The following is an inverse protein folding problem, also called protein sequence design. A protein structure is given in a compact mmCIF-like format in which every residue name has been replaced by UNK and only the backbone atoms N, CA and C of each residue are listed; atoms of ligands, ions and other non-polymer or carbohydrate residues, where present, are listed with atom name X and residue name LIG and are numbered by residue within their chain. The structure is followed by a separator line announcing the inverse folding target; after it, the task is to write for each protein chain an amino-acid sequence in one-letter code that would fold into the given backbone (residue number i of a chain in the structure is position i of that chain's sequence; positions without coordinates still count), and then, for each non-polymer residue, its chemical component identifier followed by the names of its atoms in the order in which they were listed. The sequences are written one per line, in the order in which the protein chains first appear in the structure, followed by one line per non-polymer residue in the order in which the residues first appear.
data_IF_516383111044
#
_entry.id   IF_516383111044
#
_cell.length_a   1.000
_cell.length_b   1.000
_cell.length_c   1.000
_cell.angle_alpha   90.00
_cell.angle_beta   90.00
_cell.angle_gamma   90.00
#
_symmetry.space_group_name_H-M   'P 1'
#
loop_
_entity.id
_entity.type
_entity.pdbx_description
1 polymer ?
#
# COMPACT_ATOMS: atom_id res chain seq x y z
N UNK A 1 -13.31 0.69 4.16
CA UNK A 1 -12.57 -0.23 2.81
C UNK A 1 -12.10 -0.71 3.06
N UNK A 2 -11.70 -1.34 1.54
CA UNK A 2 -10.35 -2.64 1.99
C UNK A 2 -9.26 -3.01 1.29
N UNK A 3 -8.65 -2.73 2.44
CA UNK A 3 -7.03 -2.19 1.89
C UNK A 3 -5.96 -3.42 2.09
N UNK A 4 -5.16 -3.57 1.06
CA UNK A 4 -4.17 -3.93 0.81
C UNK A 4 -2.68 -4.11 0.63
N UNK A 5 -2.04 -4.22 2.13
CA UNK A 5 -0.60 -3.59 2.13
C UNK A 5 0.04 -4.97 1.48
N UNK A 6 1.17 -3.72 1.28
CA UNK A 6 2.08 -4.59 0.52
C UNK A 6 3.62 -3.88 1.40
N UNK A 7 4.47 -4.66 1.88
CA UNK A 7 5.51 -4.68 2.62
C UNK A 7 6.60 -5.70 2.69
N UNK A 8 7.75 -5.57 2.67
CA UNK A 8 8.85 -6.76 3.11
C UNK A 8 8.87 -6.91 4.08
N UNK A 9 8.92 -8.09 4.87
CA UNK A 9 9.32 -8.90 6.31
C UNK A 9 10.34 -8.10 7.04
N UNK A 10 10.78 -7.08 6.49
CA UNK A 10 11.88 -6.50 7.52
C UNK A 10 11.13 -5.40 7.93
N UNK A 11 10.10 -5.34 7.70
CA UNK A 11 9.30 -4.10 7.73
C UNK A 11 7.99 -4.28 8.54
N UNK A 12 7.72 -5.06 8.95
CA UNK A 12 6.94 -6.10 9.92
C UNK A 12 6.22 -5.31 10.67
N UNK A 13 7.26 -5.15 11.91
CA UNK A 13 7.05 -4.33 12.99
C UNK A 13 6.02 -2.60 12.73
N UNK A 14 6.39 -1.49 11.67
CA UNK A 14 5.75 -1.02 11.06
C UNK A 14 4.43 -1.17 10.38
N UNK A 15 5.14 -2.45 9.84
CA UNK A 15 3.24 -2.89 8.83
C UNK A 15 2.35 -3.19 9.41
N UNK A 16 2.75 -3.45 11.37
CA UNK A 16 1.82 -4.04 11.83
C UNK A 16 1.25 -3.13 12.58
N UNK A 17 1.67 -1.56 13.33
CA UNK A 17 1.08 -0.63 13.84
C UNK A 17 0.73 0.09 12.53
N UNK A 18 0.47 -0.04 11.51
CA UNK A 18 0.14 0.60 10.61
C UNK A 18 -1.41 0.37 10.23
N UNK A 19 -1.28 -1.84 10.27
CA UNK A 19 -2.89 -2.42 10.18
C UNK A 19 -4.12 -2.25 11.33
N UNK A 20 -2.98 -1.95 12.92
CA UNK A 20 -3.94 -1.39 13.96
C UNK A 20 -4.23 -0.30 13.89
N UNK A 21 -3.38 1.09 13.26
CA UNK A 21 -3.95 1.86 12.89
C UNK A 21 -5.54 2.34 12.05
N UNK A 22 -5.46 1.58 10.85
CA UNK A 22 -6.42 1.25 9.73
C UNK A 22 -7.54 0.70 10.31
N UNK A 23 -7.27 -0.67 11.18
CA UNK A 23 -8.51 -1.34 11.93
C UNK A 23 -9.37 -0.49 12.89
N UNK A 24 -8.57 0.37 13.27
CA UNK A 24 -9.06 1.34 14.13
C UNK A 24 -9.85 2.02 13.77
N UNK A 25 -9.87 2.35 12.11
CA UNK A 25 -10.55 3.65 11.56
C UNK A 25 -11.49 2.89 10.75
N UNK A 26 -12.15 1.39 11.41
CA UNK A 26 -12.99 0.97 10.62
C UNK A 26 -12.59 0.00 9.18
N UNK A 27 -11.23 0.25 8.75
CA UNK A 27 -10.84 -0.67 7.30
C UNK A 27 -10.80 -1.84 7.60
N UNK A 28 -10.99 -2.98 6.60
CA UNK A 28 -10.65 -4.55 6.64
C UNK A 28 -8.80 -4.35 5.78
N UNK A 29 -8.13 -4.77 6.37
CA UNK A 29 -6.44 -4.99 5.99
C UNK A 29 -6.55 -6.41 5.47
N UNK A 30 -5.40 -6.49 4.23
CA UNK A 30 -5.13 -7.75 3.79
C UNK A 30 -4.05 -7.98 3.36
N UNK A 31 -2.73 -8.68 3.62
CA UNK A 31 -1.40 -8.88 3.10
C UNK A 31 -1.20 -10.45 3.06
N UNK A 32 0.00 -11.00 2.35
CA UNK A 32 0.40 -11.34 1.78
C UNK A 32 1.22 -12.81 2.81
N UNK A 33 0.92 -12.40 4.26
CA UNK A 33 1.51 -13.12 5.19
C UNK A 33 0.92 -14.51 5.46
N UNK A 34 -0.71 -14.32 5.20
CA UNK A 34 -1.88 -15.21 5.86
C UNK A 34 -1.00 -16.49 5.55
N UNK A 35 -2.16 -17.38 6.35
CA UNK A 35 -1.82 -18.89 5.76
C UNK A 35 -2.98 -19.17 4.67
N UNK A 36 -1.85 -19.85 3.61
CA UNK A 36 -2.89 -20.45 2.65
C UNK A 36 -3.05 -21.98 2.97
N UNK A 37 -4.53 -22.07 2.18
CA UNK A 37 -4.76 -23.99 2.13
C UNK A 37 -3.71 -24.12 1.42
N UNK A 38 -3.70 -25.82 1.63
CA UNK A 38 -2.53 -26.44 0.76
C UNK A 38 -2.96 -26.42 -0.31
N UNK A 39 -1.98 -26.43 -1.55
CA UNK A 39 -2.83 -27.22 -3.27
C UNK A 39 -3.25 -25.68 -3.73
N UNK A 40 -3.78 -24.49 -3.26
CA UNK A 40 -3.89 -23.05 -3.84
C UNK A 40 -2.79 -22.42 -4.40
N UNK A 41 -2.89 -22.07 -5.40
CA UNK A 41 -1.89 -21.05 -6.19
C UNK A 41 -1.69 -19.99 -5.45
N UNK A 42 -0.81 -19.32 -4.45
CA UNK A 42 -0.08 -18.35 -3.85
C UNK A 42 -0.65 -17.12 -4.90
N UNK A 43 0.01 -17.00 -6.03
CA UNK A 43 -0.28 -16.16 -7.19
C UNK A 43 -1.63 -15.65 -6.96
N UNK A 44 -2.61 -16.43 -7.81
CA UNK A 44 -3.51 -16.52 -7.96
C UNK A 44 -4.51 -16.06 -6.60
N UNK A 45 -3.90 -16.51 -5.42
CA UNK A 45 -4.99 -15.87 -4.47
C UNK A 45 -4.33 -14.38 -4.16
N UNK A 46 -3.69 -14.26 -3.89
CA UNK A 46 -2.82 -12.95 -3.94
C UNK A 46 -3.22 -12.02 -4.92
N UNK A 47 -3.21 -11.99 -6.10
CA UNK A 47 -4.28 -11.17 -7.31
C UNK A 47 -5.56 -11.38 -7.07
N UNK A 48 -6.26 -12.21 -6.73
CA UNK A 48 -7.79 -12.09 -6.61
C UNK A 48 -7.81 -11.00 -5.18
N UNK A 49 -7.34 -11.84 -3.87
CA UNK A 49 -7.16 -10.22 -3.25
C UNK A 49 -7.19 -8.77 -3.17
N UNK A 50 -5.82 -8.54 -4.27
CA UNK A 50 -5.94 -7.03 -4.47
C UNK A 50 -6.70 -6.86 -5.28
N UNK A 51 -7.25 -7.77 -6.17
CA UNK A 51 -8.98 -7.48 -6.89
C UNK A 51 -10.08 -6.79 -6.34
N UNK A 52 -9.83 -7.66 -4.77
CA UNK A 52 -11.47 -7.35 -4.42
C UNK A 52 -11.23 -6.39 -2.87
N UNK A 53 -9.79 -5.28 -3.41
CA UNK A 53 -9.19 -4.17 -2.58
C UNK A 53 -9.82 -2.99 -3.06
N UNK A 54 -10.17 -1.78 -2.61
CA UNK A 54 -10.40 -0.39 -3.00
C UNK A 54 -8.71 0.26 -3.18
N UNK A 55 -8.18 0.02 -2.66
CA UNK A 55 -6.66 0.78 -2.05
C UNK A 55 -5.49 -0.41 -2.25
N UNK A 56 -4.27 -0.18 -2.37
CA UNK A 56 -3.29 -0.77 -2.24
C UNK A 56 -2.18 0.16 -1.48
N UNK A 57 -1.59 -0.02 -0.60
CA UNK A 57 -0.84 0.58 0.51
C UNK A 57 0.86 -0.12 0.21
N UNK A 58 1.75 1.08 -0.50
CA UNK A 58 2.93 0.02 -0.55
C UNK A 58 3.75 0.77 0.76
N UNK A 59 4.33 0.12 1.62
CA UNK A 59 5.46 0.72 1.99
C UNK A 59 7.23 0.32 1.24
N UNK A 60 7.16 1.60 0.99
CA UNK A 60 8.53 1.94 0.35
C UNK A 60 9.70 1.56 1.21
N UNK A 61 11.08 0.58 0.97
CA UNK A 61 12.05 0.91 1.56
C UNK A 61 12.76 0.08 0.86
N UNK A 62 13.78 -0.07 0.86
CA UNK A 62 15.51 -0.81 -0.10
C UNK A 62 14.91 -2.03 -0.26
N UNK A 63 14.42 -2.77 0.70
CA UNK A 63 13.83 -4.30 0.80
C UNK A 63 13.13 -4.35 0.08
N UNK A 64 11.73 -3.39 -0.38
CA UNK A 64 10.36 -3.49 -0.54
C UNK A 64 11.01 -3.22 -2.62
N UNK A 65 11.61 -2.73 -2.84
CA UNK A 65 11.48 -2.07 -4.43
C UNK A 65 13.18 -2.75 -4.94
N UNK A 66 13.58 -3.76 -3.95
CA UNK A 66 14.53 -4.74 -4.13
C UNK A 66 14.14 -5.61 -5.76
N UNK A 67 14.53 -6.04 -6.70
CA UNK A 67 14.69 -6.72 -7.22
C UNK A 67 14.71 -8.23 -7.03
N UNK A 68 13.71 -8.89 -7.19
CA UNK A 68 13.08 -10.27 -7.28
C UNK A 68 12.51 -10.85 -5.53
N UNK A 69 11.82 -9.60 -4.95
CA UNK A 69 11.27 -9.75 -4.10
C UNK A 69 9.72 -9.57 -3.88
N UNK A 70 9.02 -10.42 -3.62
CA UNK A 70 7.61 -10.93 -3.65
C UNK A 70 6.29 -9.06 -3.76
N UNK A 71 7.32 -8.20 -2.93
CA UNK A 71 6.27 -7.03 -2.72
C UNK A 71 6.37 -6.32 -4.44
N UNK A 72 7.27 -6.55 -5.14
CA UNK A 72 7.25 -6.16 -6.92
C UNK A 72 5.79 -6.83 -7.49
N UNK A 73 5.85 -8.21 -7.37
CA UNK A 73 4.92 -9.01 -7.48
C UNK A 73 3.54 -8.89 -7.49
N UNK A 74 3.41 -8.49 -6.25
CA UNK A 74 2.31 -7.47 -5.59
C UNK A 74 2.00 -6.50 -6.37
N UNK A 75 2.89 -5.50 -6.81
CA UNK A 75 2.80 -4.12 -7.07
C UNK A 75 2.26 -4.45 -8.68
N UNK A 76 2.59 -5.84 -9.14
CA UNK A 76 2.51 -5.93 -10.55
C UNK A 76 1.17 -6.24 -11.02
N UNK A 77 0.97 -6.94 -10.22
CA UNK A 77 -0.73 -7.38 -10.22
C UNK A 77 -1.73 -6.26 -9.91
N UNK A 78 -1.35 -4.66 -8.86
CA UNK A 78 -1.83 -3.57 -8.85
C UNK A 78 -2.03 -3.26 -10.18
N UNK A 79 -0.91 -2.68 -10.97
CA UNK A 79 -0.90 -2.49 -11.98
C UNK A 79 -1.53 -2.65 -12.93
N UNK A 80 -1.86 -3.97 -13.18
CA UNK A 80 -2.22 -4.68 -14.30
C UNK A 80 -3.93 -4.68 -13.71
N UNK A 81 -4.12 -4.05 -12.50
CA UNK A 81 -6.02 -3.80 -11.94
C UNK A 81 -6.13 -2.27 -12.16
N UNK A 82 -5.00 -1.63 -12.05
CA UNK A 82 -5.35 -0.34 -12.23
C UNK A 82 -3.93 0.54 -12.93
N UNK A 83 -4.71 1.17 -14.03
CA UNK A 83 -3.20 1.60 -14.76
C UNK A 83 -2.90 2.46 -14.39
N UNK A 84 -3.32 3.66 -13.99
CA UNK A 84 -3.02 4.57 -13.40
C UNK A 84 -2.81 4.55 -11.64
N UNK A 85 -1.82 4.73 -10.96
CA UNK A 85 -2.17 4.46 -9.56
C UNK A 85 -2.75 5.64 -8.67
N UNK A 86 -3.07 6.22 -9.54
CA UNK A 86 -4.11 7.91 -8.60
C UNK A 86 -5.41 7.01 -7.67
N UNK A 87 -5.80 7.43 -6.27
CA UNK A 87 -6.87 7.06 -5.75
C UNK A 87 -6.49 5.64 -5.68
N UNK A 88 -5.96 4.87 -6.27
CA UNK A 88 -5.87 3.28 -5.69
C UNK A 88 -4.42 3.30 -4.73
N UNK A 89 -3.39 3.59 -5.19
CA UNK A 89 -2.62 3.22 -4.61
C UNK A 89 -1.38 4.35 -3.54
N UNK A 90 -1.30 3.93 -2.27
CA UNK A 90 -0.85 5.35 -1.35
C UNK A 90 0.96 4.44 -1.10
N UNK A 91 1.77 5.25 -1.61
CA UNK A 91 2.92 4.92 -1.35
C UNK A 91 3.68 5.20 0.27
N UNK A 92 3.95 4.65 0.70
CA UNK A 92 4.46 5.54 2.16
C UNK A 92 5.93 4.44 2.25
N UNK A 93 6.92 6.37 2.37
CA UNK A 93 7.94 5.84 2.52
C UNK A 93 8.74 5.33 4.00
N UNK A 94 8.96 4.40 4.35
CA UNK A 94 8.55 3.88 6.15
C UNK A 94 10.60 3.89 6.30
N UNK A 95 11.70 3.60 5.33
CA UNK A 95 12.78 3.55 5.35
C UNK A 95 13.67 4.64 4.28
N UNK A 96 14.65 5.02 4.45
CA UNK A 96 15.50 5.62 3.47
C UNK A 96 15.57 5.06 2.21
N UNK A 97 15.20 5.27 1.10
CA UNK A 97 15.03 4.78 -0.14
C UNK A 97 15.32 5.47 -1.37
N UNK A 98 16.54 5.21 -2.31
CA UNK A 98 17.14 6.50 -3.15
C UNK A 98 15.42 6.22 -4.08
N UNK A 99 15.50 7.56 -4.74
CA UNK A 99 14.58 7.92 -5.53
C UNK A 99 14.33 6.96 -6.82
N UNK A 100 15.59 6.56 -7.15
CA UNK A 100 15.74 6.17 -8.32
C UNK A 100 15.35 4.65 -8.44
N UNK A 101 15.85 3.77 -7.01
CA UNK A 101 15.26 2.41 -7.03
C UNK A 101 13.59 2.65 -6.94
N UNK A 102 12.94 3.59 -6.72
CA UNK A 102 11.28 3.40 -6.72
C UNK A 102 10.65 3.33 -8.28
N UNK A 103 10.00 2.14 -8.20
CA UNK A 103 9.36 2.25 -9.64
C UNK A 103 8.65 2.88 -9.84
N UNK A 104 8.44 3.65 -10.87
CA UNK A 104 7.92 4.94 -12.05
C UNK A 104 6.14 4.88 -11.73
N UNK A 105 5.33 3.65 -11.40
CA UNK A 105 4.60 3.55 -11.19
C UNK A 105 4.02 4.01 -10.06
N UNK A 106 4.86 3.91 -8.84
CA UNK A 106 4.37 4.37 -7.58
C UNK A 106 5.00 5.66 -7.93
N UNK A 107 5.76 6.39 -8.64
CA UNK A 107 6.05 8.12 -8.32
C UNK A 107 5.15 8.16 -9.14
N UNK A 108 3.86 7.94 -10.20
CA UNK A 108 3.47 8.52 -10.89
C UNK A 108 2.48 9.34 -10.00
N UNK A 109 2.20 9.04 -8.84
CA UNK A 109 1.59 9.76 -7.29
C UNK A 109 2.60 10.37 -6.46
N UNK A 110 1.84 11.45 -5.70
CA UNK A 110 2.84 11.79 -4.76
C UNK A 110 3.18 10.42 -3.01
N UNK A 111 4.39 10.92 -3.27
CA UNK A 111 4.54 9.97 -1.91
C UNK A 111 4.61 10.17 -0.89
N UNK A 112 4.08 9.27 -0.11
CA UNK A 112 3.92 9.79 1.52
C UNK A 112 5.24 10.21 2.59
N UNK A 113 5.42 10.60 2.54
CA UNK A 113 7.11 10.33 3.45
C UNK A 113 6.57 11.31 5.09
N UNK A 114 6.52 10.17 5.64
CA UNK A 114 5.83 10.85 7.28
C UNK A 114 7.18 10.70 7.82
N UNK A 115 6.77 12.28 8.83
CA UNK A 115 7.65 13.13 9.50
C UNK A 115 7.71 12.89 10.79
N UNK A 116 6.28 12.26 11.65
CA UNK A 116 6.56 11.67 12.68
C UNK A 116 6.09 10.13 12.92
N UNK A 117 4.59 9.77 13.26
CA UNK A 117 4.07 8.91 13.42
C UNK A 117 3.87 8.24 12.10
N UNK A 118 4.61 7.40 12.12
CA UNK A 118 4.26 7.14 10.68
C UNK A 118 2.93 6.39 10.17
N UNK A 119 2.50 5.24 11.18
CA UNK A 119 1.06 4.63 11.26
C UNK A 119 -0.05 5.92 11.70
N UNK A 120 0.04 6.59 12.15
CA UNK A 120 -1.26 7.89 12.44
C UNK A 120 -1.22 8.56 10.91
N UNK A 121 -0.07 8.78 10.33
CA UNK A 121 0.47 9.99 9.30
C UNK A 121 -0.22 8.73 8.17
N UNK A 122 -0.02 7.41 7.90
CA UNK A 122 -0.91 6.52 6.61
C UNK A 122 -2.51 6.36 7.31
N UNK A 123 -2.60 5.94 8.15
CA UNK A 123 -4.00 6.20 8.52
C UNK A 123 -4.77 7.43 7.92
N UNK A 124 -4.40 8.38 8.63
CA UNK A 124 -4.99 9.92 7.87
C UNK A 124 -4.70 10.15 6.35
N UNK A 125 -3.68 9.91 5.78
CA UNK A 125 -3.35 9.78 4.07
C UNK A 125 -4.60 8.77 3.55
N UNK A 126 -5.09 7.83 3.91
CA UNK A 126 -6.07 6.70 3.49
C UNK A 126 -7.04 7.56 3.47
N UNK A 127 -7.47 8.19 4.50
CA UNK A 127 -8.66 9.21 4.75
C UNK A 127 -9.08 9.72 3.46
N UNK A 128 -8.16 10.51 3.25
CA UNK A 128 -7.76 11.38 2.38
C UNK A 128 -8.30 10.95 0.89
N UNK A 129 -7.75 9.69 0.80
CA UNK A 129 -7.97 8.75 -0.48
C UNK A 129 -9.68 8.80 -0.92
N UNK A 130 -10.07 8.62 0.65
CA UNK A 130 -11.40 7.78 1.27
C UNK A 130 -12.26 8.54 0.70
N UNK A 131 -11.94 9.86 0.73
CA UNK A 131 -12.94 11.37 0.90
C UNK A 131 -11.96 12.05 -0.38
N UNK A 132 -12.89 12.05 -1.92
CA UNK A 132 -12.01 12.53 -2.91
C UNK A 132 -13.56 14.15 -2.95
N UNK A 133 -14.33 13.96 -2.27
CA UNK A 133 -15.15 15.39 -1.92
C UNK A 133 -14.40 16.11 -1.11
N UNK A 134 -14.15 15.94 0.02
CA UNK A 134 -13.22 16.32 1.10
C UNK A 134 -12.42 17.26 0.08
N UNK A 135 -11.33 16.88 -0.71
CA UNK A 135 -10.49 17.20 -1.23
C UNK A 135 -10.58 18.31 -2.08
N UNK A 136 -11.82 17.82 -2.90
CA UNK A 136 -12.51 18.97 -4.01
C UNK A 136 -12.69 20.27 -3.40
N UNK A 137 -13.38 20.20 -2.03
CA UNK A 137 -13.67 21.03 -1.41
C UNK A 137 -13.18 22.11 -1.02
N UNK A 138 -11.32 21.59 -0.56
CA UNK A 138 -10.20 22.18 -0.40
C UNK A 138 -10.22 23.22 -1.53
N UNK A 139 -10.01 22.96 -2.46
CA UNK A 139 -9.12 23.47 -3.99
C UNK A 139 -10.45 24.06 -4.45
N UNK A 140 -11.64 24.30 -4.26
CA UNK A 140 -12.68 24.94 -4.45
C UNK A 140 -12.46 26.38 -3.95
N UNK A 141 -11.58 26.31 -2.61
CA UNK A 141 -11.12 27.80 -2.03
C UNK A 141 -9.70 28.35 -2.78
#
# INVERSE_FOLDING_TARGET
MRIFLTFASEQNDIAESIQLALRNRGHQVFFSHDDLPPGESFDERIQKSIGECELLVFLISPQSVAKGRYTLTELAFARSQWRSPRGRVLPVVVAPTPMESIPNYLKAVTLLEPEGNIAAETAAAVDRVRDPTRTRTILAF
#
